data_IF_866998127528
#
_entry.id   IF_866998127528
#
_cell.length_a   1.000
_cell.length_b   1.000
_cell.length_c   1.000
_cell.angle_alpha   90.00
_cell.angle_beta   90.00
_cell.angle_gamma   90.00
#
_symmetry.space_group_name_H-M   'P 1'
#
loop_
_entity.id
_entity.type
_entity.pdbx_description
1 polymer ?
#
# COMPACT_ATOMS: atom_id res chain seq x y z
N UNK A 1 -0.02 -18.46 -7.48
CA UNK A 1 -1.09 -17.77 -7.34
C UNK A 1 -0.38 -17.34 -6.05
N UNK A 2 -0.81 -18.24 -4.62
CA UNK A 2 -0.59 -17.96 -3.35
C UNK A 2 0.26 -17.05 -3.09
N UNK A 3 1.31 -16.79 -3.38
CA UNK A 3 2.43 -16.14 -3.08
C UNK A 3 2.42 -14.39 -3.54
N UNK A 4 1.55 -14.33 -4.44
CA UNK A 4 1.02 -13.08 -5.03
C UNK A 4 -0.09 -12.10 -4.10
N UNK A 5 -1.02 -13.16 -4.01
CA UNK A 5 -2.12 -12.99 -3.29
C UNK A 5 -1.15 -12.42 -1.94
N UNK A 6 -0.50 -12.96 -0.99
CA UNK A 6 0.14 -13.01 0.33
C UNK A 6 0.72 -11.81 0.19
N UNK A 7 1.12 -11.90 -0.87
CA UNK A 7 2.61 -10.22 -1.11
C UNK A 7 1.61 -9.15 -0.93
N UNK A 8 0.08 -9.23 -2.24
CA UNK A 8 -0.65 -7.86 -2.04
C UNK A 8 -1.42 -7.59 -0.56
N UNK A 9 -1.80 -8.68 -0.25
CA UNK A 9 -2.44 -8.87 1.18
C UNK A 9 -1.27 -7.66 2.39
N UNK A 10 -0.23 -8.70 2.24
CA UNK A 10 0.18 -7.78 3.34
C UNK A 10 0.70 -6.13 3.43
N UNK A 11 1.19 -5.62 2.00
CA UNK A 11 0.80 -4.42 1.59
C UNK A 11 -0.36 -3.65 1.92
N UNK A 12 -1.50 -4.57 1.65
CA UNK A 12 -2.71 -3.82 2.39
C UNK A 12 -2.64 -3.45 3.47
N UNK A 13 -2.24 -4.43 4.14
CA UNK A 13 -2.28 -4.76 6.13
C UNK A 13 -0.88 -3.25 6.22
N UNK A 14 0.36 -3.16 5.49
CA UNK A 14 0.95 -2.25 5.84
C UNK A 14 0.59 -0.67 5.69
N UNK A 15 -0.49 -0.73 4.68
CA UNK A 15 -1.42 0.60 3.93
C UNK A 15 -2.16 0.97 5.20
N UNK A 16 -2.86 0.13 5.63
CA UNK A 16 -3.59 0.29 6.97
C UNK A 16 -2.92 0.95 8.32
N UNK A 17 -1.62 0.04 8.46
CA UNK A 17 -1.12 0.13 9.63
C UNK A 17 -0.37 2.02 9.09
N UNK A 18 -0.17 2.01 8.34
CA UNK A 18 0.02 3.95 7.74
C UNK A 18 -0.92 4.49 7.37
N UNK A 19 -1.87 4.50 7.81
CA UNK A 19 -3.00 5.06 7.74
C UNK A 19 -3.11 5.32 9.44
N UNK A 20 -3.42 4.40 10.16
CA UNK A 20 -3.65 4.81 11.31
C UNK A 20 -2.42 5.41 12.22
N UNK A 21 -0.80 4.93 11.77
CA UNK A 21 -0.07 5.81 12.24
C UNK A 21 0.02 7.54 11.60
N UNK A 22 -0.47 7.92 10.55
CA UNK A 22 -0.90 9.12 9.82
C UNK A 22 -2.48 9.68 10.80
N UNK A 23 -3.16 8.99 10.85
CA UNK A 23 -4.18 9.39 12.05
C UNK A 23 -3.94 9.74 13.12
N UNK A 24 -2.73 9.20 13.53
CA UNK A 24 -2.07 9.46 15.32
C UNK A 24 -1.43 10.69 14.89
N UNK A 25 -0.70 11.16 14.38
CA UNK A 25 -0.14 12.56 13.85
C UNK A 25 -0.73 13.09 12.61
N UNK A 26 -2.07 13.66 13.02
CA UNK A 26 -2.90 14.77 11.93
C UNK A 26 -1.64 15.81 11.52
N UNK A 27 -1.50 16.32 10.22
CA UNK A 27 -0.64 17.20 9.25
C UNK A 27 -1.43 18.15 9.44
N UNK A 28 -2.38 18.18 9.61
CA UNK A 28 -3.56 19.90 9.60
C UNK A 28 -4.79 19.34 9.15
N UNK A 29 -5.71 20.55 9.50
CA UNK A 29 -7.24 20.11 9.50
C UNK A 29 -8.13 19.77 8.78
N UNK A 30 -7.04 19.32 7.71
CA UNK A 30 -8.20 18.20 6.72
C UNK A 30 -7.50 16.74 6.32
N UNK A 31 -6.31 16.57 7.74
CA UNK A 31 -5.62 15.31 7.50
C UNK A 31 -6.67 14.08 8.33
N UNK A 32 -6.38 13.03 8.07
CA UNK A 32 -7.17 11.47 8.49
C UNK A 32 -6.67 11.90 10.69
N UNK A 33 -7.66 12.29 11.15
CA UNK A 33 -7.24 12.06 12.69
C UNK A 33 -8.66 11.12 13.23
N UNK A 34 -7.89 10.50 14.58
CA UNK A 34 -8.75 9.59 15.39
C UNK A 34 -10.28 10.49 15.80
N UNK A 35 -10.07 12.24 16.18
CA UNK A 35 -10.95 12.98 16.30
C UNK A 35 -12.18 13.25 15.55
N UNK A 36 -11.66 12.61 13.86
CA UNK A 36 -12.98 12.69 13.00
C UNK A 36 -12.84 11.13 12.69
N UNK A 37 -13.88 10.08 13.30
CA UNK A 37 -13.86 8.55 13.19
C UNK A 37 -14.32 8.47 11.36
N UNK A 38 -15.35 9.55 11.29
CA UNK A 38 -16.47 9.39 10.20
C UNK A 38 -15.06 9.52 8.67
N UNK A 39 -14.02 10.40 9.16
CA UNK A 39 -13.26 10.95 7.54
C UNK A 39 -12.16 9.77 7.75
N UNK A 40 -11.91 9.08 8.91
CA UNK A 40 -10.82 7.61 9.25
C UNK A 40 -11.83 6.62 8.41
N UNK A 41 -12.77 6.66 8.82
CA UNK A 41 -13.56 5.15 7.90
C UNK A 41 -13.60 5.42 6.58
N UNK A 42 -14.01 6.73 6.23
CA UNK A 42 -13.82 7.11 4.56
C UNK A 42 -12.80 6.95 4.24
N UNK A 43 -11.72 7.10 4.79
CA UNK A 43 -10.26 7.08 4.47
C UNK A 43 -10.11 5.55 4.24
N UNK A 44 -9.97 4.73 5.37
CA UNK A 44 -9.77 3.19 5.75
C UNK A 44 -10.78 2.61 4.34
N UNK A 45 -12.41 2.97 3.88
CA UNK A 45 -12.91 1.70 3.00
C UNK A 45 -12.26 2.63 1.45
N UNK A 46 -11.49 3.56 1.12
CA UNK A 46 -11.01 3.99 -0.07
C UNK A 46 -9.87 2.69 -0.26
N UNK A 47 -8.99 3.03 0.94
CA UNK A 47 -7.62 2.68 0.98
C UNK A 47 -8.49 1.11 0.98
N UNK A 48 -9.46 0.31 1.30
CA UNK A 48 -9.53 -1.34 0.87
C UNK A 48 -9.95 -1.33 -0.61
N UNK A 49 -10.89 -0.39 -0.76
CA UNK A 49 -11.34 -0.42 -2.42
C UNK A 49 -10.11 -0.47 -3.44
N UNK A 50 -8.90 0.49 -3.03
CA UNK A 50 -7.74 0.49 -3.65
C UNK A 50 -7.09 -0.56 -4.18
N UNK A 51 -7.04 -1.57 -3.08
CA UNK A 51 -6.30 -2.42 -3.15
C UNK A 51 -6.94 -3.92 -3.46
N UNK A 52 -8.27 -3.67 -3.71
CA UNK A 52 -9.29 -4.78 -4.24
C UNK A 52 -8.91 -5.20 -5.88
N UNK A 53 -8.47 -4.28 -6.75
CA UNK A 53 -8.59 -4.46 -8.28
C UNK A 53 -6.65 -5.60 -8.00
N UNK A 54 -5.70 -4.82 -7.24
CA UNK A 54 -4.42 -5.86 -7.48
C UNK A 54 -4.45 -6.96 -6.64
N UNK A 55 -5.58 -7.00 -5.60
CA UNK A 55 -5.91 -8.39 -5.55
C UNK A 55 -6.95 -9.32 -5.90
N UNK A 56 -7.74 -8.92 -6.83
CA UNK A 56 -8.48 -9.96 -7.46
C UNK A 56 -7.59 -9.80 -8.64
N UNK A 57 -6.85 -9.18 -9.43
CA UNK A 57 -5.36 -9.73 -10.62
C UNK A 57 -5.02 -10.31 -9.67
N UNK A 58 -4.56 -10.61 -8.66
CA UNK A 58 -3.50 -11.69 -8.38
C UNK A 58 -3.79 -12.56 -8.13
N UNK A 59 -4.82 -13.29 -8.05
CA UNK A 59 -5.61 -15.00 -8.51
C UNK A 59 -5.39 -15.14 -10.28
N UNK A 60 -5.56 -13.96 -11.01
CA UNK A 60 -5.44 -14.46 -12.57
C UNK A 60 -4.31 -14.65 -12.39
N UNK A 61 -3.76 -15.99 -13.56
CA UNK A 61 -1.97 -15.87 -14.22
C UNK A 61 -1.93 -15.59 -15.73
N UNK A 62 -2.67 -14.43 -16.53
CA UNK A 62 -3.12 -14.32 -17.77
C UNK A 62 -1.91 -13.20 -17.89
N UNK A 63 -0.83 -13.27 -18.77
CA UNK A 63 0.00 -12.31 -19.22
C UNK A 63 -0.55 -10.28 -19.00
N UNK A 64 -1.69 -9.81 -19.39
CA UNK A 64 -1.98 -9.35 -19.71
C UNK A 64 -2.28 -8.80 -17.67
N UNK A 65 -3.20 -9.38 -17.39
CA UNK A 65 -3.13 -9.23 -16.05
C UNK A 65 -2.30 -9.37 -15.02
N UNK A 66 -1.37 -9.75 -15.38
CA UNK A 66 0.15 -9.61 -14.18
C UNK A 66 0.88 -8.05 -14.93
N UNK A 67 0.29 -7.69 -16.23
CA UNK A 67 1.15 -6.19 -16.38
C UNK A 67 0.33 -4.82 -15.87
N UNK A 68 -1.02 -5.38 -15.68
CA UNK A 68 -2.36 -4.22 -15.15
C UNK A 68 -2.01 -4.66 -13.63
N UNK A 69 -1.31 -5.78 -12.79
CA UNK A 69 -1.52 -5.95 -11.71
C UNK A 69 -0.15 -5.32 -11.31
N UNK A 70 1.22 -5.04 -12.28
CA UNK A 70 2.21 -4.51 -11.63
C UNK A 70 2.17 -3.20 -11.99
N UNK A 71 1.13 -2.29 -13.34
CA UNK A 71 0.78 -1.36 -12.88
C UNK A 71 0.67 -0.44 -11.52
N UNK A 72 -0.32 -1.14 -11.00
CA UNK A 72 -0.89 -1.09 -10.05
C UNK A 72 -0.20 -0.53 -8.79
N UNK A 73 0.68 -2.17 -9.02
CA UNK A 73 1.71 -2.44 -7.92
C UNK A 73 2.59 -0.94 -7.64
N UNK A 74 3.28 -0.48 -9.16
CA UNK A 74 4.17 0.74 -8.86
C UNK A 74 3.81 2.29 -8.37
N UNK A 75 1.93 2.12 -8.34
CA UNK A 75 1.68 3.26 -8.02
C UNK A 75 1.78 3.43 -6.15
N UNK A 76 1.52 1.93 -5.94
CA UNK A 76 1.80 1.91 -4.43
C UNK A 76 2.91 2.07 -3.79
N UNK A 77 4.00 1.48 -4.68
CA UNK A 77 5.38 1.75 -4.22
C UNK A 77 5.38 3.32 -3.94
N UNK A 78 5.04 4.19 -5.03
CA UNK A 78 4.97 5.38 -4.97
C UNK A 78 4.50 6.41 -4.21
N UNK A 79 3.45 5.72 -3.45
CA UNK A 79 2.45 6.02 -2.62
C UNK A 79 3.28 5.47 -1.00
N UNK A 80 4.00 4.96 -0.62
CA UNK A 80 5.13 4.17 0.55
C UNK A 80 6.23 5.31 0.35
N UNK A 81 6.95 5.56 -0.73
CA UNK A 81 7.77 5.88 -0.90
C UNK A 81 7.69 7.60 -0.27
N UNK A 82 6.36 8.14 -0.99
CA UNK A 82 5.68 9.62 -0.27
C UNK A 82 5.75 9.56 1.02
N UNK A 83 5.32 8.63 1.38
CA UNK A 83 5.06 8.47 3.17
C UNK A 83 6.40 8.75 3.56
N UNK A 84 7.85 8.35 2.91
CA UNK A 84 9.03 8.49 3.88
C UNK A 84 9.77 10.33 4.24
N UNK A 85 9.07 10.89 3.00
CA UNK A 85 9.53 12.69 3.10
C UNK A 85 8.18 13.02 3.77
N UNK A 86 7.20 12.48 3.97
CA UNK A 86 6.15 13.54 4.77
C UNK A 86 6.61 12.87 6.59
N UNK A 87 6.78 11.60 6.52
CA UNK A 87 7.30 11.33 7.95
C UNK A 87 8.81 12.30 8.63
N UNK A 88 9.28 12.68 7.72
CA UNK A 88 10.23 13.73 7.99
C UNK A 88 9.95 15.00 7.99
N UNK A 89 8.58 15.67 7.67
CA UNK A 89 7.77 16.90 7.57
C UNK A 89 7.01 16.81 9.10
N UNK A 90 7.31 15.56 9.35
CA UNK A 90 5.71 15.96 10.74
C UNK A 90 6.92 15.32 11.58
N UNK A 91 8.22 15.17 12.01
CA UNK A 91 8.89 14.49 12.63
C UNK A 91 8.67 13.04 13.81
N UNK A 92 7.79 12.21 12.75
CA UNK A 92 7.15 10.83 13.22
C UNK A 92 8.26 9.53 12.66
N UNK A 93 9.06 9.24 13.78
CA UNK A 93 9.84 7.95 13.06
C UNK A 93 8.92 6.60 12.92
N UNK A 94 7.63 6.55 13.55
CA UNK A 94 6.62 5.97 12.89
C UNK A 94 6.82 5.85 11.45
N UNK A 95 5.95 6.89 11.21
CA UNK A 95 5.45 6.90 9.80
C UNK A 95 6.76 6.61 8.66
N UNK A 96 7.64 7.26 8.83
CA UNK A 96 9.20 6.85 8.51
C UNK A 96 9.32 5.48 7.91
N UNK A 97 9.60 4.65 9.54
CA UNK A 97 9.95 3.21 9.34
C UNK A 97 8.95 2.65 8.78
N UNK A 98 7.14 2.72 8.46
CA UNK A 98 6.22 1.94 8.47
C UNK A 98 6.22 2.52 6.56
N UNK A 99 6.58 3.41 6.32
CA UNK A 99 6.93 4.19 4.89
C UNK A 99 7.88 3.22 3.96
N UNK A 100 9.57 3.04 4.70
CA UNK A 100 10.36 2.04 4.03
C UNK A 100 10.06 0.50 3.78
N UNK A 101 9.55 0.47 5.12
CA UNK A 101 8.98 -0.87 4.81
C UNK A 101 7.99 -1.24 4.14
N UNK A 102 6.93 -0.19 3.98
CA UNK A 102 6.09 -0.79 2.92
C UNK A 102 6.53 -0.29 1.53
N UNK A 103 7.66 0.22 1.31
CA UNK A 103 7.77 1.11 0.30
C UNK A 103 8.92 -0.61 -0.36
N UNK A 104 9.55 -1.18 0.47
CA UNK A 104 10.14 -2.57 0.47
C UNK A 104 9.47 -3.59 0.21
N UNK A 105 8.63 -3.75 0.94
CA UNK A 105 7.59 -4.76 0.53
C UNK A 105 6.87 -5.06 -0.61
N UNK A 106 6.59 -3.74 -0.68
CA UNK A 106 5.99 -3.37 -2.52
C UNK A 106 6.54 -3.83 -3.72
N UNK A 107 7.91 -3.23 -3.56
CA UNK A 107 9.01 -3.57 -4.42
C UNK A 107 9.29 -5.16 -4.30
N UNK A 108 9.00 -5.84 -3.24
CA UNK A 108 9.57 -7.49 -3.47
C UNK A 108 8.15 -7.75 -4.21
N UNK A 109 6.87 -6.95 -3.68
CA UNK A 109 5.78 -7.82 -4.72
C UNK A 109 5.67 -8.03 -5.74
N UNK A 110 6.08 -6.71 -6.58
CA UNK A 110 6.43 -6.46 -7.65
C UNK A 110 7.60 -8.21 -8.43
N UNK A 111 8.71 -7.77 -7.86
CA UNK A 111 9.70 -9.02 -8.20
C UNK A 111 9.64 -10.15 -7.93
N UNK A 112 7.76 -10.62 -7.21
CA UNK A 112 7.69 -11.38 -7.32
C UNK A 112 7.00 -11.88 -8.47
N UNK A 113 5.87 -10.91 -8.94
CA UNK A 113 5.25 -10.68 -9.63
C UNK A 113 5.98 -10.94 -11.08
N UNK A 114 7.05 -10.27 -11.34
CA UNK A 114 7.92 -10.76 -12.99
C UNK A 114 8.17 -11.72 -12.47
N UNK A 115 8.73 -12.24 -11.51
CA UNK A 115 9.58 -13.68 -11.72
C UNK A 115 8.78 -14.56 -12.13
N UNK A 116 7.17 -14.36 -11.48
CA UNK A 116 6.10 -15.68 -11.57
C UNK A 116 5.94 -15.30 -13.14
N UNK A 117 5.81 -14.09 -13.70
CA UNK A 117 5.84 -13.97 -15.53
C UNK A 117 7.12 -14.76 -16.03
N UNK A 118 8.11 -14.66 -15.79
CA UNK A 118 9.34 -15.03 -16.24
C UNK A 118 9.65 -16.79 -16.61
N UNK A 119 8.69 -17.22 -15.42
CA UNK A 119 8.77 -18.66 -15.54
C UNK A 119 7.94 -19.32 -16.08
N UNK A 120 6.39 -18.49 -16.94
CA UNK A 120 5.54 -19.54 -17.74
C UNK A 120 5.20 -19.25 -19.22
#
# INVERSE_FOLDING_TARGET
MVKRVSMVLLTMVLAIIALFLAAKNPTGPNTVSFDEPFILWISLGILVVLFLPPLILSFFNNLAVKIISTIYQVFIVLTFLGLVPVGFMIPSTSVIVIGALGTVSSICSIIVTILVEIKN
#
